data_IF_812785307186
#
_entry.id   IF_812785307186
#
_cell.length_a   1.000
_cell.length_b   1.000
_cell.length_c   1.000
_cell.angle_alpha   90.00
_cell.angle_beta   90.00
_cell.angle_gamma   90.00
#
_symmetry.space_group_name_H-M   'P 1'
#
loop_
_entity.id
_entity.type
_entity.pdbx_description
1 polymer ?
#
# COMPACT_ATOMS: atom_id res chain seq x y z
N UNK A 1 2.44 -5.08 7.48
CA UNK A 1 1.43 -4.63 6.47
C UNK A 1 0.34 -3.51 6.64
N UNK A 2 0.37 -3.09 7.94
CA UNK A 2 -0.04 -1.67 8.18
C UNK A 2 -0.10 -0.64 7.35
N UNK A 3 1.39 -0.36 7.18
CA UNK A 3 2.15 0.70 6.22
C UNK A 3 1.75 0.59 4.92
N UNK A 4 1.40 -0.76 4.37
CA UNK A 4 0.80 -0.54 3.43
C UNK A 4 -0.72 0.37 2.69
N UNK A 5 -0.94 -0.30 3.43
CA UNK A 5 -3.09 -0.55 3.92
C UNK A 5 -2.80 1.03 4.27
N UNK A 6 -1.56 1.73 5.15
CA UNK A 6 -2.02 3.16 5.41
C UNK A 6 -1.48 4.30 4.20
N UNK A 7 -0.55 3.71 3.36
CA UNK A 7 -0.20 4.39 2.38
C UNK A 7 -1.43 4.06 1.07
N UNK A 8 -1.78 3.50 0.93
CA UNK A 8 -2.95 3.20 0.30
C UNK A 8 -4.64 4.28 0.71
N UNK A 9 -4.34 4.07 1.73
CA UNK A 9 -5.61 4.86 2.89
C UNK A 9 -5.25 6.35 2.34
N UNK A 10 -4.01 6.75 2.59
CA UNK A 10 -3.60 8.55 2.65
C UNK A 10 -3.11 9.20 1.37
N UNK A 11 -2.65 7.89 0.20
CA UNK A 11 -2.89 8.47 -1.19
C UNK A 11 -4.37 8.93 -1.65
N UNK A 12 -5.21 7.47 -1.38
CA UNK A 12 -6.85 7.34 -2.43
C UNK A 12 -7.74 8.17 -1.27
N UNK A 13 -7.53 7.84 -0.11
CA UNK A 13 -8.91 8.68 0.88
C UNK A 13 -8.25 10.04 1.18
N UNK A 14 -7.50 10.20 1.50
CA UNK A 14 -7.13 11.75 1.60
C UNK A 14 -6.23 12.28 0.59
N UNK A 15 -5.90 11.79 -0.43
CA UNK A 15 -5.58 12.22 -1.93
C UNK A 15 -4.10 12.72 -1.70
N UNK A 16 -2.84 12.56 -0.64
CA UNK A 16 -2.09 13.03 -0.11
C UNK A 16 -0.79 12.61 -1.11
N UNK A 17 0.15 13.29 -1.17
CA UNK A 17 1.18 14.04 -2.49
C UNK A 17 2.27 12.47 -1.81
N UNK A 18 2.85 11.35 -2.64
CA UNK A 18 3.87 10.60 -2.19
C UNK A 18 4.85 11.38 -0.95
N UNK A 19 5.66 12.73 -0.87
CA UNK A 19 6.12 13.37 0.36
C UNK A 19 5.23 13.49 1.66
N UNK A 20 4.09 13.89 1.59
CA UNK A 20 3.45 14.27 2.78
C UNK A 20 3.36 12.41 3.23
N UNK A 21 2.91 11.49 2.72
CA UNK A 21 2.95 10.15 2.96
C UNK A 21 3.94 9.73 3.66
N UNK A 22 5.38 9.68 2.84
CA UNK A 22 6.51 9.36 3.77
C UNK A 22 6.96 10.38 5.05
N UNK A 23 6.39 10.97 4.81
CA UNK A 23 6.68 12.09 5.94
C UNK A 23 5.82 11.53 7.30
N UNK A 24 4.54 11.29 7.16
CA UNK A 24 3.55 10.56 7.71
C UNK A 24 3.57 9.53 8.34
N UNK A 25 4.47 8.21 7.80
CA UNK A 25 4.81 7.17 7.99
C UNK A 25 6.04 6.82 8.48
N UNK A 26 6.56 7.78 8.10
CA UNK A 26 8.57 7.72 8.51
C UNK A 26 9.15 6.88 7.54
N UNK A 27 8.84 6.54 6.06
CA UNK A 27 9.84 5.82 5.06
C UNK A 27 10.03 6.27 3.81
N UNK A 28 11.13 5.83 3.59
CA UNK A 28 11.41 5.93 2.16
C UNK A 28 10.52 6.14 1.08
N UNK A 29 10.68 7.25 0.44
CA UNK A 29 10.02 7.55 -0.80
C UNK A 29 9.89 6.43 -1.81
N UNK A 30 11.46 5.60 -2.11
CA UNK A 30 11.38 4.51 -2.99
C UNK A 30 10.06 3.62 -2.16
N UNK A 31 10.19 3.23 -1.20
CA UNK A 31 9.59 2.39 -0.38
C UNK A 31 8.21 2.46 -0.93
N UNK A 32 7.35 3.78 -0.38
CA UNK A 32 5.91 4.39 -0.47
C UNK A 32 5.87 4.09 -1.92
N UNK A 33 6.63 4.21 -3.64
CA UNK A 33 6.59 4.32 -4.55
C UNK A 33 6.81 2.71 -4.80
N UNK A 34 7.43 1.85 -4.78
CA UNK A 34 7.60 0.46 -5.15
C UNK A 34 6.40 -0.28 -4.62
N UNK A 35 6.02 0.18 -3.05
CA UNK A 35 4.73 -0.72 -3.09
C UNK A 35 3.25 0.14 -3.58
N UNK A 36 3.22 1.28 -3.80
CA UNK A 36 2.02 2.09 -4.55
C UNK A 36 2.27 0.89 -6.20
N UNK A 37 3.40 1.27 -6.92
CA UNK A 37 3.79 0.47 -8.30
C UNK A 37 3.00 -1.31 -7.59
N UNK A 38 3.43 -1.99 -6.73
CA UNK A 38 3.12 -3.17 -6.23
C UNK A 38 1.59 -3.57 -6.05
N UNK A 39 1.21 -2.31 -5.28
CA UNK A 39 -0.77 -2.65 -5.38
C UNK A 39 -1.06 -2.78 -6.46
N UNK A 40 -0.76 -1.40 -7.73
CA UNK A 40 -1.07 -1.20 -8.91
C UNK A 40 -1.12 -2.27 -9.76
N UNK A 41 -0.01 -2.78 -9.43
CA UNK A 41 0.72 -4.26 -10.44
C UNK A 41 -0.74 -5.17 -9.79
N UNK A 42 -1.20 -5.46 -8.85
CA UNK A 42 -1.62 -6.79 -7.57
C UNK A 42 -2.99 -6.03 -8.73
N UNK A 43 -3.63 -4.71 -8.93
CA UNK A 43 -5.02 -4.45 -9.03
C UNK A 43 -5.92 -4.15 -7.36
N UNK A 44 -4.59 -4.40 -6.51
CA UNK A 44 -5.11 -3.34 -5.25
C UNK A 44 -5.25 -1.91 -5.51
N UNK A 45 -6.32 -1.37 -5.34
CA UNK A 45 -7.26 -0.02 -5.01
C UNK A 45 -7.30 0.21 -3.39
N UNK A 46 -7.37 0.98 -2.92
CA UNK A 46 -8.32 1.31 -1.50
C UNK A 46 -9.72 1.72 -1.67
N UNK A 47 -10.72 1.37 -0.89
CA UNK A 47 -10.77 1.11 -0.10
C UNK A 47 -10.96 -0.60 -0.29
N UNK A 48 -9.97 -1.26 0.45
CA UNK A 48 -9.68 -2.61 0.50
C UNK A 48 -11.38 -2.89 0.88
N UNK A 49 -11.55 -4.30 0.13
CA UNK A 49 -12.62 -4.85 0.55
C UNK A 49 -12.80 -5.25 1.98
N UNK A 50 -14.03 -5.18 2.48
CA UNK A 50 -13.96 -5.78 4.51
C UNK A 50 -13.83 -7.21 3.90
N UNK A 51 -13.20 -7.69 4.90
CA UNK A 51 -12.40 -9.34 5.32
C UNK A 51 -11.35 -9.11 3.96
N UNK A 52 -10.43 -7.62 3.50
CA UNK A 52 -8.82 -8.13 3.23
C UNK A 52 -7.91 -8.07 4.02
N UNK A 53 -7.30 -9.36 4.71
CA UNK A 53 -6.11 -9.55 5.68
C UNK A 53 -5.29 -9.48 5.14
N UNK A 54 -4.26 -9.15 5.88
CA UNK A 54 -2.69 -8.64 5.48
C UNK A 54 -2.54 -10.02 5.01
N UNK A 55 -2.67 -10.98 4.98
CA UNK A 55 -2.38 -12.37 4.23
C UNK A 55 -2.53 -12.08 2.94
N UNK A 56 -3.91 -11.82 2.41
CA UNK A 56 -4.28 -11.56 0.94
C UNK A 56 -3.86 -10.24 0.45
N UNK A 57 -3.15 -9.76 0.94
CA UNK A 57 -2.40 -8.09 0.68
C UNK A 57 -1.10 -8.76 0.24
N UNK A 58 -0.57 -9.63 1.14
CA UNK A 58 0.62 -10.47 1.11
C UNK A 58 0.84 -11.31 0.14
N UNK A 59 -0.32 -12.17 -0.59
CA UNK A 59 -0.16 -12.33 -1.39
C UNK A 59 0.00 -12.30 -2.65
N UNK A 60 -0.98 -11.12 -2.66
CA UNK A 60 -0.70 -10.49 -4.45
C UNK A 60 0.24 -9.13 -4.20
N UNK A 61 0.93 -8.80 -3.11
CA UNK A 61 1.83 -7.98 -3.65
C UNK A 61 3.07 -8.81 -3.56
N UNK A 62 3.54 -10.31 -3.38
CA UNK A 62 4.50 -11.33 -3.08
C UNK A 62 4.10 -12.59 -3.41
N UNK A 63 3.50 -12.59 -4.77
CA UNK A 63 3.21 -14.25 -4.65
C UNK A 63 4.50 -14.75 -5.54
N UNK A 64 4.90 -15.63 -4.30
CA UNK A 64 6.05 -16.51 -4.15
C UNK A 64 6.61 -16.45 -2.83
N UNK A 65 6.34 -15.71 -2.03
CA UNK A 65 6.87 -16.51 -0.51
C UNK A 65 5.94 -17.56 0.21
N UNK A 66 6.09 -18.93 0.20
CA UNK A 66 6.26 -20.31 0.01
C UNK A 66 7.55 -20.16 1.35
#
# INVERSE_FOLDING_TARGET
>A
MRKTKEILRLRVEMGLGLREIVRSLNISHSTVKDQLSRADLAGLSWPLPEGMDDVALKNLCFPGTV
#
